data_IF_869585339633
#
_entry.id   IF_869585339633
#
_cell.length_a   1.000
_cell.length_b   1.000
_cell.length_c   1.000
_cell.angle_alpha   90.00
_cell.angle_beta   90.00
_cell.angle_gamma   90.00
#
_symmetry.space_group_name_H-M   'P 1'
#
loop_
_entity.id
_entity.type
_entity.pdbx_description
1 polymer ?
#
# COMPACT_ATOMS: atom_id res chain seq x y z
N UNK A 1 -6.54 -8.93 -6.09
CA UNK A 1 -6.62 -10.10 -5.13
C UNK A 1 -6.32 -11.07 -6.34
N UNK A 2 -6.89 -11.31 -7.84
CA UNK A 2 -7.00 -12.31 -8.60
C UNK A 2 -5.92 -12.41 -9.42
N UNK A 3 -5.32 -10.82 -9.74
CA UNK A 3 -3.49 -10.60 -9.83
C UNK A 3 -2.46 -11.18 -9.16
N UNK A 4 -2.34 -10.71 -8.01
CA UNK A 4 -1.93 -11.42 -6.88
C UNK A 4 -1.50 -12.46 -6.62
N UNK A 5 -2.56 -13.20 -6.59
CA UNK A 5 -3.09 -14.83 -6.38
C UNK A 5 -2.08 -15.69 -8.27
N UNK A 6 -2.32 -14.87 -9.35
CA UNK A 6 -1.67 -15.45 -10.35
C UNK A 6 0.08 -14.85 -10.58
N UNK A 7 0.41 -14.10 -9.80
CA UNK A 7 1.64 -13.65 -9.45
C UNK A 7 2.31 -14.25 -8.47
N UNK A 8 1.87 -15.09 -7.21
CA UNK A 8 2.27 -15.53 -6.11
C UNK A 8 2.49 -16.94 -7.01
N UNK A 9 1.57 -17.61 -7.77
CA UNK A 9 1.71 -18.97 -8.19
C UNK A 9 2.63 -18.98 -9.33
N UNK A 10 3.05 -17.57 -10.57
CA UNK A 10 3.87 -18.13 -11.52
C UNK A 10 5.11 -17.79 -10.91
N UNK A 11 5.34 -17.28 -9.28
CA UNK A 11 6.74 -16.66 -8.88
C UNK A 11 7.31 -17.38 -7.68
N UNK A 12 8.46 -17.32 -7.57
CA UNK A 12 9.22 -18.09 -6.50
C UNK A 12 9.79 -17.48 -5.48
N UNK A 13 10.57 -16.03 -5.71
CA UNK A 13 11.28 -15.31 -5.47
C UNK A 13 10.76 -14.18 -4.65
N UNK A 14 10.18 -13.42 -5.62
CA UNK A 14 10.15 -12.23 -5.52
C UNK A 14 9.19 -11.73 -4.43
N UNK A 15 9.06 -10.79 -3.74
CA UNK A 15 8.05 -10.44 -3.11
C UNK A 15 6.92 -10.16 -3.57
N UNK A 16 5.91 -10.00 -3.13
CA UNK A 16 4.56 -9.24 -3.45
C UNK A 16 3.94 -8.86 -2.20
N UNK A 17 3.41 -7.35 -2.94
CA UNK A 17 3.43 -6.19 -2.01
C UNK A 17 2.14 -5.40 -2.39
N UNK A 18 0.68 -5.52 -1.91
CA UNK A 18 -0.16 -5.11 -2.46
C UNK A 18 -0.36 -3.43 -1.72
N UNK A 19 0.03 -2.48 -2.35
CA UNK A 19 0.14 -1.46 -2.62
C UNK A 19 -1.04 -0.42 -2.95
N UNK A 20 -2.15 -0.51 -2.50
CA UNK A 20 -3.25 -0.59 -1.36
C UNK A 20 -3.80 -1.32 -1.71
N UNK A 21 -4.59 -2.27 -0.83
CA UNK A 21 -5.89 -2.87 -0.80
C UNK A 21 -6.79 -1.50 -0.18
N UNK A 22 -8.19 -1.32 -0.55
CA UNK A 22 -9.50 -0.72 -0.04
C UNK A 22 -10.59 -1.40 0.36
N UNK A 23 -9.38 -1.89 2.16
CA UNK A 23 -10.19 -2.82 2.47
C UNK A 23 -11.85 -2.27 3.33
N UNK A 24 -12.42 -1.35 3.75
CA UNK A 24 -13.03 -0.26 3.95
C UNK A 24 -13.78 -1.06 3.04
N UNK A 25 -14.07 -1.01 2.04
CA UNK A 25 -15.14 -1.18 0.80
C UNK A 25 -15.42 -2.47 1.15
N UNK A 26 -14.76 -3.60 1.67
CA UNK A 26 -14.75 -5.45 1.61
C UNK A 26 -15.29 -5.70 2.89
N UNK A 27 -15.47 -6.94 2.38
CA UNK A 27 -15.95 -7.90 4.23
C UNK A 27 -14.54 -8.26 4.67
N UNK A 28 -14.41 -8.20 5.62
CA UNK A 28 -13.18 -8.40 6.31
C UNK A 28 -12.98 -10.43 6.77
N UNK A 29 -13.73 -10.88 6.67
CA UNK A 29 -13.97 -12.43 6.77
C UNK A 29 -13.22 -13.31 5.34
N UNK A 30 -14.00 -12.05 4.48
CA UNK A 30 -14.07 -12.74 3.36
C UNK A 30 -12.65 -12.52 2.79
N UNK A 31 -12.19 -11.08 3.11
CA UNK A 31 -10.72 -10.77 2.60
C UNK A 31 -9.70 -11.50 3.37
N UNK A 32 -10.03 -12.19 4.99
CA UNK A 32 -8.67 -12.78 5.56
C UNK A 32 -8.54 -13.86 5.01
N UNK A 33 -9.77 -14.62 4.30
CA UNK A 33 -9.80 -15.71 3.48
C UNK A 33 -9.09 -15.57 2.37
N UNK A 34 -9.07 -14.75 1.23
CA UNK A 34 -8.58 -14.44 0.32
C UNK A 34 -6.78 -14.10 0.49
N UNK A 35 -6.47 -13.28 1.25
CA UNK A 35 -5.44 -12.69 1.61
C UNK A 35 -3.94 -13.97 2.20
N UNK A 36 -4.89 -15.25 3.20
CA UNK A 36 -4.52 -16.39 3.41
C UNK A 36 -4.18 -17.64 2.69
N UNK A 37 -4.96 -17.16 1.36
CA UNK A 37 -4.86 -18.18 0.35
C UNK A 37 -3.77 -17.24 -0.90
N UNK A 38 -3.84 -16.12 -1.07
CA UNK A 38 -2.19 -15.32 -1.39
C UNK A 38 -0.73 -16.03 -0.81
N UNK A 39 -1.07 -15.53 0.82
CA UNK A 39 -0.18 -16.13 1.79
C UNK A 39 0.30 -17.54 1.26
N UNK A 40 -0.55 -18.72 1.52
CA UNK A 40 -0.21 -19.63 1.43
C UNK A 40 0.51 -20.34 -0.31
N UNK A 41 -0.14 -19.33 -1.43
CA UNK A 41 0.45 -19.73 -2.27
C UNK A 41 1.57 -19.32 -2.68
N UNK A 42 1.98 -18.03 -1.94
CA UNK A 42 3.66 -17.28 -2.20
C UNK A 42 4.31 -18.15 -1.34
N UNK A 43 3.77 -18.74 -0.35
CA UNK A 43 5.01 -19.35 0.23
C UNK A 43 5.48 -18.20 1.36
N UNK A 44 4.71 -17.17 1.77
CA UNK A 44 4.75 -16.16 2.62
C UNK A 44 5.53 -15.17 2.40
N UNK A 45 5.29 -15.44 0.73
CA UNK A 45 6.10 -13.62 0.24
C UNK A 45 5.42 -12.73 0.30
N UNK A 46 4.09 -12.87 1.02
CA UNK A 46 2.40 -11.63 0.38
C UNK A 46 3.07 -10.94 1.85
N UNK A 47 3.35 -9.31 1.47
CA UNK A 47 2.57 -8.39 2.35
C UNK A 47 1.58 -7.55 1.65
N UNK A 48 0.73 -7.44 2.36
CA UNK A 48 -0.76 -6.68 2.49
C UNK A 48 -0.73 -4.95 2.83
N UNK A 49 -0.42 -4.24 1.95
CA UNK A 49 -0.84 -3.24 2.27
C UNK A 49 -2.75 -2.59 2.00
N UNK A 50 -2.88 -2.10 3.38
CA UNK A 50 -4.26 -1.51 3.65
C UNK A 50 -4.46 -0.10 3.62
N UNK A 51 -5.35 0.59 3.36
CA UNK A 51 -6.04 1.91 3.15
C UNK A 51 -7.45 2.05 3.22
N UNK A 52 -7.71 3.60 3.57
CA UNK A 52 -9.30 3.66 2.81
C UNK A 52 -9.50 4.62 1.87
N UNK A 53 -8.67 4.08 0.89
CA UNK A 53 -9.15 4.70 -0.57
C UNK A 53 -9.63 6.18 -0.75
N UNK A 54 -9.39 6.69 -1.91
CA UNK A 54 -9.64 8.46 -1.84
C UNK A 54 -10.86 8.67 -3.00
N UNK A 55 -11.78 7.55 -3.28
CA UNK A 55 -12.23 8.66 -4.42
C UNK A 55 -13.98 7.48 -3.72
N UNK A 56 -14.99 8.43 -3.68
CA UNK A 56 -16.21 8.15 -3.27
C UNK A 56 -17.28 7.42 -3.93
N UNK A 57 -16.58 7.96 -5.44
CA UNK A 57 -17.65 6.90 -6.40
C UNK A 57 -17.69 5.28 -6.21
N UNK A 58 -15.97 4.98 -5.73
CA UNK A 58 -15.65 3.50 -5.58
C UNK A 58 -16.46 2.87 -4.66
N UNK A 59 -16.86 4.04 -3.39
CA UNK A 59 -17.97 3.52 -2.85
C UNK A 59 -19.22 3.49 -3.21
N UNK A 60 -19.77 3.92 -3.04
CA UNK A 60 -20.78 4.25 -4.42
C UNK A 60 -21.34 3.11 -5.35
N UNK A 61 -20.32 2.58 -5.67
CA UNK A 61 -20.34 1.85 -6.82
C UNK A 61 -20.83 0.10 -6.38
N UNK A 62 -20.56 0.00 -4.96
CA UNK A 62 -20.84 -0.95 -4.20
C UNK A 62 -21.73 -0.93 -3.27
N UNK A 63 -22.07 -0.10 -3.26
CA UNK A 63 -23.13 0.28 -1.76
C UNK A 63 -22.54 0.47 -0.68
N UNK A 64 -21.24 0.55 -0.44
CA UNK A 64 -20.60 1.28 0.46
C UNK A 64 -21.00 2.28 1.54
N UNK A 65 -20.11 2.60 2.39
CA UNK A 65 -20.46 3.98 2.93
C UNK A 65 -19.26 4.83 3.10
N UNK A 66 -19.55 5.76 2.24
CA UNK A 66 -18.29 6.72 2.36
C UNK A 66 -18.56 7.65 3.42
N UNK A 67 -17.30 7.41 4.39
CA UNK A 67 -17.90 7.97 5.99
C UNK A 67 -16.42 8.75 6.11
N UNK A 68 -16.71 9.80 7.22
CA UNK A 68 -15.42 10.13 7.78
C UNK A 68 -14.73 9.72 8.49
N UNK A 69 -15.15 8.41 9.31
CA UNK A 69 -14.52 7.42 10.17
C UNK A 69 -14.03 6.24 9.81
N UNK A 70 -13.56 6.52 8.20
CA UNK A 70 -13.14 5.18 7.71
C UNK A 70 -11.35 4.55 8.20
N UNK A 71 -10.81 5.20 8.79
CA UNK A 71 -9.54 4.90 9.48
C UNK A 71 -10.24 4.53 10.57
N UNK A 72 -10.88 4.52 11.58
CA UNK A 72 -11.42 3.70 12.66
C UNK A 72 -12.35 2.03 12.17
N UNK A 73 -12.89 2.29 10.53
CA UNK A 73 -13.48 1.27 10.05
C UNK A 73 -12.48 0.35 9.67
N UNK A 74 -11.35 0.71 8.93
CA UNK A 74 -10.15 0.04 8.26
C UNK A 74 -9.86 -0.40 9.84
N UNK A 75 -9.18 -0.06 10.86
CA UNK A 75 -8.76 -0.69 12.22
C UNK A 75 -9.70 -1.51 12.70
N UNK A 76 -10.82 -1.43 12.41
CA UNK A 76 -11.61 -2.30 12.92
C UNK A 76 -11.94 -3.98 12.21
N UNK A 77 -11.92 -3.61 10.83
CA UNK A 77 -11.54 -4.69 9.95
C UNK A 77 -10.74 -5.27 9.81
N UNK A 78 -9.05 -4.78 9.86
CA UNK A 78 -7.57 -5.78 10.55
C UNK A 78 -7.88 -6.30 11.57
N UNK A 79 -8.52 -5.40 12.39
CA UNK A 79 -8.63 -6.72 14.02
C UNK A 79 -9.71 -8.12 13.75
N UNK A 80 -10.09 -7.90 12.92
CA UNK A 80 -11.03 -8.83 12.39
C UNK A 80 -10.14 -10.14 11.59
N UNK A 81 -9.60 -9.53 10.66
CA UNK A 81 -8.67 -10.79 9.84
C UNK A 81 -8.13 -11.06 10.67
N UNK A 82 -7.13 -10.06 11.39
CA UNK A 82 -6.11 -10.86 12.44
C UNK A 82 -6.42 -11.63 13.57
N UNK A 83 -7.47 -11.52 14.00
CA UNK A 83 -8.51 -12.43 15.07
C UNK A 83 -8.57 -13.39 14.26
N UNK A 84 -9.35 -13.66 13.20
CA UNK A 84 -9.19 -14.77 12.59
C UNK A 84 -7.90 -16.14 11.84
N UNK A 85 -7.18 -15.27 11.43
CA UNK A 85 -5.55 -15.63 11.08
C UNK A 85 -4.92 -16.28 12.34
N UNK A 86 -5.17 -15.36 13.67
CA UNK A 86 -4.62 -16.19 15.38
C UNK A 86 -5.24 -17.60 15.61
N UNK A 87 -6.53 -17.43 15.06
CA UNK A 87 -7.20 -18.57 15.23
C UNK A 87 -8.28 -18.48 16.47
N UNK A 88 -8.15 -16.99 17.49
CA UNK A 88 -8.61 -16.89 18.56
C UNK A 88 -10.41 -16.88 18.21
N UNK A 89 -11.35 -16.67 17.10
CA UNK A 89 -12.45 -16.29 17.35
C UNK A 89 -13.36 -17.26 16.14
N UNK A 90 -12.71 -17.75 15.27
CA UNK A 90 -12.95 -19.00 14.10
C UNK A 90 -11.86 -20.05 13.86
N UNK A 91 -11.45 -21.18 14.82
CA UNK A 91 -10.70 -21.91 14.79
C UNK A 91 -10.85 -22.82 13.25
N UNK A 92 -12.01 -22.93 12.64
CA UNK A 92 -12.54 -23.78 11.40
C UNK A 92 -12.09 -22.97 10.05
N UNK A 93 -12.14 -21.25 10.14
CA UNK A 93 -11.85 -20.63 9.16
C UNK A 93 -10.34 -21.18 8.40
N UNK A 94 -10.38 -21.99 7.47
CA UNK A 94 -9.26 -22.41 6.51
C UNK A 94 -9.22 -20.97 5.58
N UNK A 95 -8.37 -20.87 4.65
CA UNK A 95 -6.90 -22.25 4.28
C UNK A 95 -6.08 -21.54 5.70
N UNK A 96 -5.10 -22.49 5.94
CA UNK A 96 -4.53 -22.40 7.34
C UNK A 96 -3.22 -21.57 6.23
N UNK A 97 -2.76 -20.56 7.39
CA UNK A 97 -1.27 -19.39 6.91
C UNK A 97 -0.13 -20.69 6.50
N UNK A 98 0.66 -19.90 5.75
CA UNK A 98 2.01 -19.85 5.56
C UNK A 98 2.47 -19.19 7.29
N UNK A 99 2.18 -18.49 6.96
CA UNK A 99 2.78 -17.16 8.35
C UNK A 99 1.75 -17.81 9.42
N UNK A 100 2.91 -17.44 10.34
CA UNK A 100 1.96 -18.41 11.50
C UNK A 100 0.81 -17.35 12.03
N UNK A 101 0.87 -15.82 11.92
CA UNK A 101 0.23 -14.46 12.36
C UNK A 101 -0.50 -13.81 11.11
N UNK A 102 -0.24 -14.93 9.68
CA UNK A 102 -1.07 -14.01 8.76
C UNK A 102 0.24 -13.24 7.68
N UNK A 103 -0.34 -12.53 6.44
CA UNK A 103 0.80 -11.75 6.04
C UNK A 103 1.15 -10.50 6.76
N UNK A 104 2.03 -9.57 6.49
CA UNK A 104 2.51 -8.62 7.43
C UNK A 104 1.67 -7.45 6.66
N UNK A 105 1.43 -6.65 7.55
CA UNK A 105 0.71 -5.33 7.08
C UNK A 105 1.25 -4.36 7.39
N UNK A 106 1.17 -3.77 6.20
CA UNK A 106 1.71 -2.02 5.85
C UNK A 106 0.09 -1.37 5.66
N UNK A 107 0.49 0.12 6.39
CA UNK A 107 -1.03 0.90 6.28
C UNK A 107 -0.77 2.07 5.21
N UNK A 108 -1.35 2.42 4.22
CA UNK A 108 -1.23 3.63 3.60
C UNK A 108 -1.87 4.80 3.80
N UNK A 109 -1.19 5.19 5.10
CA UNK A 109 -1.15 6.40 5.60
C UNK A 109 -1.00 7.36 5.27
N UNK A 110 -1.47 8.70 4.92
CA UNK A 110 -0.54 9.83 4.70
C UNK A 110 -0.70 10.96 5.82
N UNK A 111 -1.90 11.28 6.58
CA UNK A 111 -1.54 12.53 7.51
C UNK A 111 -0.82 12.18 8.64
N UNK A 112 -0.72 12.50 9.74
CA UNK A 112 -0.29 12.16 11.28
C UNK A 112 -1.12 11.46 11.97
N UNK A 113 -2.99 12.10 12.06
CA UNK A 113 -3.79 11.34 12.44
C UNK A 113 -3.78 9.80 11.95
N UNK A 114 -3.83 9.46 10.56
CA UNK A 114 -3.78 8.33 10.57
C UNK A 114 -3.03 7.53 10.38
N UNK A 115 -1.57 7.87 10.88
CA UNK A 115 -0.59 6.92 11.80
C UNK A 115 -0.51 6.73 12.72
N UNK A 116 -0.78 7.80 13.45
CA UNK A 116 -0.97 7.05 15.33
C UNK A 116 -2.60 5.97 15.04
N UNK A 117 -3.23 6.30 14.29
CA UNK A 117 -4.26 4.92 13.87
C UNK A 117 -3.27 3.75 13.71
N UNK A 118 -2.87 4.11 12.19
CA UNK A 118 -2.17 2.70 11.67
C UNK A 118 -0.96 1.96 12.91
N UNK A 119 -0.24 2.37 13.67
CA UNK A 119 0.32 2.07 14.28
C UNK A 119 -0.12 1.11 15.20
N UNK A 120 -1.09 1.28 15.95
CA UNK A 120 -2.02 0.36 16.26
C UNK A 120 -2.31 -1.51 15.74
N UNK A 121 -1.86 -1.26 14.44
CA UNK A 121 -2.61 -2.73 13.69
C UNK A 121 -1.99 -3.10 12.57
N UNK A 122 -0.76 -2.16 11.93
CA UNK A 122 0.49 -2.35 10.98
C UNK A 122 1.53 -2.65 11.23
N UNK A 123 2.57 -2.62 10.36
CA UNK A 123 3.77 -3.52 10.87
C UNK A 123 4.39 -2.45 10.22
N UNK A 124 4.27 -1.15 9.29
CA UNK A 124 5.14 0.02 8.66
C UNK A 124 4.07 0.52 7.72
N UNK A 125 4.68 1.12 6.73
CA UNK A 125 3.95 2.10 5.76
C UNK A 125 4.01 1.71 4.46
N UNK A 126 3.03 1.51 3.61
CA UNK A 126 3.17 1.61 2.59
C UNK A 126 3.13 3.04 1.40
N UNK A 127 3.79 3.50 1.59
CA UNK A 127 4.06 4.74 1.32
C UNK A 127 3.80 4.82 -0.26
N UNK A 128 3.59 6.42 -0.96
CA UNK A 128 3.68 6.94 -2.09
C UNK A 128 4.17 8.29 -2.65
N UNK A 129 5.02 8.40 -3.13
CA UNK A 129 5.50 9.83 -3.20
C UNK A 129 5.16 10.26 -4.73
N UNK A 130 4.15 10.92 -4.82
CA UNK A 130 3.28 12.00 -6.17
C UNK A 130 3.95 12.28 -7.12
N UNK A 131 5.74 13.22 -6.63
CA UNK A 131 6.49 13.57 -7.42
C UNK A 131 7.79 13.03 -7.87
N UNK A 132 8.31 11.98 -7.18
CA UNK A 132 9.48 11.17 -7.13
C UNK A 132 10.11 12.23 -5.99
N UNK A 133 9.84 12.79 -4.92
CA UNK A 133 10.78 13.66 -3.97
C UNK A 133 11.05 13.00 -2.90
N UNK A 134 12.18 13.28 -2.86
CA UNK A 134 12.94 12.65 -1.64
C UNK A 134 13.11 13.09 -0.45
N UNK A 135 12.76 14.39 -0.51
CA UNK A 135 12.29 15.30 0.61
C UNK A 135 10.93 14.57 1.14
N UNK A 136 10.09 14.49 0.82
CA UNK A 136 8.72 14.06 0.72
C UNK A 136 8.64 12.97 1.54
N UNK A 137 9.54 11.74 0.72
CA UNK A 137 9.82 10.71 1.16
C UNK A 137 10.45 10.47 2.89
N UNK A 138 11.57 11.15 2.47
CA UNK A 138 12.25 10.97 4.54
C UNK A 138 11.47 11.87 5.17
N UNK A 139 10.77 12.87 5.04
CA UNK A 139 9.64 13.31 6.09
C UNK A 139 8.32 12.27 6.28
N UNK A 140 8.07 11.81 5.05
CA UNK A 140 7.46 10.77 5.56
C UNK A 140 7.81 9.37 6.10
N UNK A 141 8.67 8.97 6.19
CA UNK A 141 9.54 8.03 6.82
C UNK A 141 10.20 8.46 8.32
N UNK A 142 10.61 9.75 8.36
CA UNK A 142 10.37 10.10 9.86
C UNK A 142 9.25 10.24 10.69
N UNK A 143 8.31 10.98 10.00
CA UNK A 143 6.99 10.58 10.86
C UNK A 143 6.21 9.16 11.09
N UNK A 144 6.52 8.26 10.48
CA UNK A 144 6.58 6.78 10.30
C UNK A 144 6.80 6.39 12.26
N UNK A 145 8.44 6.25 11.88
CA UNK A 145 9.76 6.04 12.46
C UNK A 145 9.19 6.29 14.09
N UNK A 146 8.77 8.03 13.88
CA UNK A 146 8.38 8.52 15.37
C UNK A 146 6.91 8.72 15.82
N UNK A 147 6.08 8.15 14.98
CA UNK A 147 5.07 7.36 15.80
C UNK A 147 5.29 5.82 16.01
N UNK A 148 6.09 5.14 15.82
CA UNK A 148 6.33 3.59 15.88
C UNK A 148 7.37 3.84 17.28
N UNK A 149 7.69 4.95 17.67
CA UNK A 149 8.71 4.73 18.86
C UNK A 149 7.58 4.59 20.01
N UNK A 150 6.70 4.85 20.21
CA UNK A 150 5.59 4.43 21.46
C UNK A 150 4.99 2.85 21.09
N UNK A 151 5.22 2.18 20.61
CA UNK A 151 4.92 0.65 20.27
C UNK A 151 6.17 -0.10 20.33
N UNK A 152 7.32 0.19 20.93
CA UNK A 152 8.67 -0.16 20.74
C UNK A 152 8.55 -1.66 19.40
N UNK A 153 8.14 -0.97 18.39
CA UNK A 153 8.30 -1.61 16.93
C UNK A 153 9.31 -0.30 15.74
N UNK A 154 10.35 -1.32 15.03
CA UNK A 154 10.84 -1.00 13.86
C UNK A 154 9.79 -0.69 12.91
N UNK A 155 9.01 0.03 12.26
CA UNK A 155 8.64 -0.02 11.19
C UNK A 155 9.17 -0.43 9.79
N UNK A 156 8.34 -1.06 9.12
CA UNK A 156 8.78 -1.73 7.35
C UNK A 156 8.40 -0.42 6.71
N UNK A 157 9.55 0.34 6.09
CA UNK A 157 9.33 1.86 5.24
C UNK A 157 9.57 0.93 4.33
N UNK A 158 8.10 1.16 3.33
CA UNK A 158 8.13 0.86 1.81
C UNK A 158 7.63 1.91 1.31
N UNK A 159 8.02 2.56 0.01
CA UNK A 159 7.46 3.67 -0.28
C UNK A 159 7.53 3.18 -2.21
N UNK A 160 7.12 4.09 -3.38
CA UNK A 160 6.67 4.05 -4.43
C UNK A 160 6.32 5.53 -5.15
N UNK A 161 6.31 5.27 -6.43
CA UNK A 161 6.41 6.32 -7.58
C UNK A 161 6.44 6.20 -8.77
N UNK A 162 5.89 7.01 -9.57
CA UNK A 162 5.92 6.38 -11.53
C UNK A 162 7.53 7.01 -11.96
N UNK A 163 7.56 6.03 -12.67
CA UNK A 163 8.75 6.69 -13.90
C UNK A 163 8.80 6.25 -14.67
N UNK A 164 9.23 7.11 -15.92
CA UNK A 164 9.38 6.77 -16.70
C UNK A 164 11.25 6.98 -17.42
N UNK A 165 11.15 5.76 -18.81
CA UNK A 165 12.43 5.98 -18.93
C UNK A 165 12.71 6.01 -20.44
N UNK A 166 13.89 6.75 -20.89
CA UNK A 166 13.99 6.92 -22.26
C UNK A 166 13.71 8.37 -22.76
N UNK A 167 13.82 9.05 -24.41
CA UNK A 167 13.73 10.56 -24.75
C UNK A 167 12.07 11.19 -24.34
N UNK A 168 11.44 10.01 -24.45
CA UNK A 168 10.12 9.95 -24.28
C UNK A 168 9.32 10.22 -22.96
N UNK A 169 10.03 9.96 -22.11
CA UNK A 169 9.89 9.45 -20.53
C UNK A 169 9.07 10.32 -20.27
N UNK A 170 8.90 11.79 -20.10
CA UNK A 170 7.99 12.77 -19.48
C UNK A 170 6.84 12.87 -20.03
N UNK A 171 7.06 12.23 -21.84
CA UNK A 171 5.42 12.40 -22.51
C UNK A 171 4.77 11.37 -21.56
N UNK A 172 5.13 10.36 -21.95
CA UNK A 172 4.91 8.98 -21.49
C UNK A 172 3.98 8.69 -20.13
N UNK A 173 4.62 9.61 -18.94
CA UNK A 173 4.05 9.81 -17.51
C UNK A 173 2.94 10.89 -17.97
N UNK A 174 3.21 11.47 -18.33
CA UNK A 174 2.01 12.71 -18.76
C UNK A 174 0.75 12.28 -19.23
N UNK A 175 0.86 11.35 -20.52
CA UNK A 175 0.14 10.50 -21.33
C UNK A 175 -0.76 9.65 -20.20
N UNK A 176 0.17 9.00 -19.24
CA UNK A 176 -0.62 8.25 -18.56
C UNK A 176 -1.45 8.32 -17.49
N UNK A 177 -0.87 9.28 -16.97
CA UNK A 177 -1.16 10.41 -15.74
C UNK A 177 -2.39 10.62 -15.72
N UNK A 178 -2.20 11.61 -16.96
CA UNK A 178 -3.57 12.18 -17.40
C UNK A 178 -5.43 11.38 -17.64
N UNK A 179 -4.83 10.05 -17.96
CA UNK A 179 -5.62 9.07 -18.01
C UNK A 179 -6.06 8.89 -16.63
N UNK A 180 -5.28 8.21 -15.82
CA UNK A 180 -5.37 7.65 -14.63
C UNK A 180 -6.14 8.96 -13.55
N UNK A 181 -5.95 9.91 -13.91
CA UNK A 181 -6.26 10.94 -12.52
C UNK A 181 -7.74 11.36 -12.99
N UNK A 182 -7.85 11.40 -14.41
CA UNK A 182 -8.92 12.03 -15.17
C UNK A 182 -10.31 12.09 -14.31
N UNK A 183 -10.36 10.74 -13.32
CA UNK A 183 -11.35 10.87 -12.41
C UNK A 183 -11.23 12.14 -11.59
N UNK A 184 -10.48 13.22 -11.34
CA UNK A 184 -10.37 14.08 -10.47
C UNK A 184 -10.45 15.81 -11.53
N UNK A 185 -10.84 15.61 -12.75
CA UNK A 185 -11.20 16.56 -13.84
C UNK A 185 -10.08 16.97 -14.46
N UNK A 186 -10.40 16.92 -15.51
CA UNK A 186 -8.93 17.25 -16.62
C UNK A 186 -8.03 18.30 -16.30
N UNK A 187 -8.99 19.40 -15.47
CA UNK A 187 -7.36 20.85 -15.17
C UNK A 187 -6.40 20.15 -14.00
N UNK A 188 -7.35 18.98 -12.90
CA UNK A 188 -6.36 19.10 -12.42
C UNK A 188 -5.56 17.50 -12.64
N UNK A 189 -6.08 16.86 -13.54
CA UNK A 189 -5.40 15.55 -14.10
C UNK A 189 -4.10 16.38 -14.61
N UNK A 190 -4.34 17.13 -15.16
CA UNK A 190 -3.43 17.60 -16.74
C UNK A 190 -2.23 18.51 -15.31
N UNK A 191 -2.44 19.64 -14.72
CA UNK A 191 -1.40 19.93 -13.30
C UNK A 191 -0.91 19.12 -13.09
N UNK A 192 -1.23 17.84 -12.07
CA UNK A 192 -0.37 16.86 -11.33
C UNK A 192 0.59 16.20 -12.65
N UNK A 193 0.22 15.97 -13.11
CA UNK A 193 0.93 15.14 -14.46
C UNK A 193 1.88 15.98 -15.40
N UNK A 194 2.11 17.09 -14.92
CA UNK A 194 3.26 17.84 -15.21
C UNK A 194 4.34 17.61 -14.51
N UNK A 195 4.11 17.54 -13.00
CA UNK A 195 5.94 17.17 -12.15
C UNK A 195 5.74 15.97 -11.39
N UNK A 196 4.15 14.61 -11.83
CA UNK A 196 4.23 13.99 -11.23
C UNK A 196 5.66 13.06 -11.87
N UNK A 197 5.86 11.55 -10.78
CA UNK A 197 6.61 10.82 -11.39
C UNK A 197 8.19 11.02 -11.58
N UNK A 198 9.44 10.63 -11.67
CA UNK A 198 10.77 10.42 -11.88
C UNK A 198 10.56 10.15 -13.73
N UNK A 199 11.24 11.34 -14.67
CA UNK A 199 12.03 11.04 -16.11
C UNK A 199 12.91 11.01 -16.48
N UNK A 200 13.53 10.04 -16.58
CA UNK A 200 14.54 10.28 -17.06
C UNK A 200 15.56 8.81 -17.79
N UNK A 201 16.66 9.08 -17.78
CA UNK A 201 17.42 7.49 -17.98
C UNK A 201 17.59 6.48 -16.88
N UNK A 202 18.14 5.35 -16.94
CA UNK A 202 18.05 4.09 -15.82
C UNK A 202 19.27 4.80 -15.31
N UNK A 203 19.88 5.37 -15.64
CA UNK A 203 21.17 6.30 -14.46
C UNK A 203 20.36 6.84 -13.26
N UNK A 204 19.45 7.90 -13.26
CA UNK A 204 18.70 8.65 -12.48
C UNK A 204 17.97 7.87 -11.83
N UNK A 205 17.29 6.68 -12.45
CA UNK A 205 16.02 5.77 -11.77
C UNK A 205 17.60 5.03 -10.68
N UNK A 206 18.42 4.86 -10.74
CA UNK A 206 19.46 4.31 -9.99
C UNK A 206 19.83 5.04 -9.12
N UNK A 207 19.95 5.92 -9.12
CA UNK A 207 20.11 6.87 -8.25
C UNK A 207 19.52 7.80 -7.52
N UNK A 208 18.20 7.61 -7.59
CA UNK A 208 17.05 7.85 -7.20
C UNK A 208 17.00 6.95 -6.01
N UNK A 209 16.72 5.38 -6.54
CA UNK A 209 16.71 4.64 -5.34
C UNK A 209 17.98 4.28 -4.75
N UNK A 210 19.27 4.99 -4.78
CA UNK A 210 19.75 4.68 -3.63
C UNK A 210 19.52 6.00 -3.14
N UNK A 211 19.06 7.15 -3.12
CA UNK A 211 19.06 8.35 -1.89
C UNK A 211 17.92 7.64 -1.45
N UNK A 212 16.91 7.12 -2.15
CA UNK A 212 15.32 6.38 -1.02
C UNK A 212 16.22 5.37 -0.26
N UNK A 213 17.04 4.34 -0.59
CA UNK A 213 17.54 3.61 0.19
C UNK A 213 18.40 3.84 1.65
N UNK A 214 19.15 5.15 1.40
CA UNK A 214 19.81 6.12 2.13
C UNK A 214 19.30 6.88 3.25
N UNK A 215 17.99 6.88 2.75
CA UNK A 215 16.53 7.69 3.15
C UNK A 215 16.24 6.66 4.24
N UNK A 216 16.40 5.41 4.42
CA UNK A 216 15.86 4.46 5.09
C UNK A 216 15.17 3.54 4.34
N UNK A 217 14.38 3.31 3.40
CA UNK A 217 13.75 2.51 2.93
C UNK A 217 13.94 1.17 3.12
N UNK A 218 12.97 0.53 3.22
CA UNK A 218 13.50 -1.34 3.02
C UNK A 218 13.43 -1.60 2.24
N UNK A 219 12.32 -1.31 1.07
CA UNK A 219 11.45 -1.49 0.16
C UNK A 219 11.29 -0.60 -1.23
N UNK A 220 11.24 -0.58 -2.28
CA UNK A 220 10.85 0.37 -3.30
C UNK A 220 10.26 -0.21 -4.27
#
# INVERSE_FOLDING_TARGET
>A
ISTLSAVAAWTSRVEIIATISVLTMHDPVLSAKQFATIDMLSEGRFTLGVGVGGREEDYESIGANWSQRRWALLADKVKIMQSIWSKEHLPALGPNLFSSNGPQILAGAVGPKAMEMAVNFSDGLAGFSFNADIQEIKDSFERVVSAFEHVEKSPRLVTSFWFGLGDSAREDIQIHLKRYLGWMGDDLASMLSNTAGLAGTERDLKDFLLEIKDAGATDV
#
